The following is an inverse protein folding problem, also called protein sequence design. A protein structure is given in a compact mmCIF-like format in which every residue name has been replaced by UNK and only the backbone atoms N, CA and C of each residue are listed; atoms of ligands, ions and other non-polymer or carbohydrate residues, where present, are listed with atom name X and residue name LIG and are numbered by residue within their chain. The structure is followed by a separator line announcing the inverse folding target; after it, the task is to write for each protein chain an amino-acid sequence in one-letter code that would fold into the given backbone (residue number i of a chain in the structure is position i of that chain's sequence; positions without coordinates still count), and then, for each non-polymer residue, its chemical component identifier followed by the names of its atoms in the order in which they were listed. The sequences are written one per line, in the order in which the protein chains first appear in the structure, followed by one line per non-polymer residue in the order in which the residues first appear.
data_IF_449646343709
#
_entry.id   IF_449646343709
#
_cell.length_a   1.000
_cell.length_b   1.000
_cell.length_c   1.000
_cell.angle_alpha   90.00
_cell.angle_beta   90.00
_cell.angle_gamma   90.00
#
_symmetry.space_group_name_H-M   'P 1'
#
loop_
_entity.id
_entity.type
_entity.pdbx_description
1 polymer ?
#
# COMPACT_ATOMS: atom_id res chain seq x y z
N UNK A 1 6.31 6.45 -16.57
CA UNK A 1 5.51 7.53 -16.14
C UNK A 1 6.22 8.74 -15.68
N UNK A 2 5.85 10.09 -16.29
CA UNK A 2 7.02 11.09 -15.43
C UNK A 2 5.81 11.83 -14.50
N UNK A 3 6.32 12.24 -12.97
CA UNK A 3 6.05 13.05 -12.13
C UNK A 3 6.26 14.43 -12.20
N UNK A 4 5.29 15.29 -12.32
CA UNK A 4 5.87 16.80 -12.96
C UNK A 4 6.19 16.87 -11.42
N UNK A 5 7.71 18.26 -11.36
CA UNK A 5 8.15 18.77 -9.94
C UNK A 5 7.25 19.05 -9.16
N UNK A 6 5.70 20.20 -9.52
CA UNK A 6 5.15 20.52 -8.31
C UNK A 6 4.13 19.29 -7.68
N UNK A 7 3.89 18.54 -8.45
CA UNK A 7 3.16 17.70 -7.85
C UNK A 7 3.89 16.47 -7.12
N UNK A 8 5.35 15.90 -7.64
CA UNK A 8 5.85 15.77 -6.59
C UNK A 8 6.50 16.46 -5.07
N UNK A 9 6.51 17.60 -5.11
CA UNK A 9 6.76 18.14 -4.13
C UNK A 9 5.49 18.23 -3.07
N UNK A 10 4.14 18.46 -3.50
CA UNK A 10 3.24 18.34 -3.13
C UNK A 10 3.18 16.84 -2.31
N UNK A 11 3.09 16.21 -2.58
CA UNK A 11 2.83 14.01 -2.24
C UNK A 11 3.95 14.53 -1.34
N UNK A 12 5.47 14.87 -1.40
CA UNK A 12 6.28 14.33 -0.49
C UNK A 12 6.20 15.38 0.41
N UNK A 13 5.73 16.69 0.23
CA UNK A 13 6.01 17.32 2.35
C UNK A 13 4.27 17.03 2.78
N UNK A 14 3.42 16.29 2.29
CA UNK A 14 2.25 15.89 2.82
C UNK A 14 2.97 14.95 3.27
N UNK A 15 3.28 13.73 2.99
CA UNK A 15 4.68 12.70 3.41
C UNK A 15 5.48 13.35 4.42
N UNK A 16 5.69 14.37 4.87
CA UNK A 16 6.70 14.74 5.75
C UNK A 16 7.99 14.51 5.17
N UNK A 17 8.37 14.72 4.00
CA UNK A 17 9.81 14.46 3.64
C UNK A 17 9.76 16.56 2.59
N UNK A 18 10.45 16.99 3.83
CA UNK A 18 10.16 18.75 3.06
C UNK A 18 11.46 19.07 3.23
N UNK A 19 12.61 18.20 3.51
CA UNK A 19 14.12 18.65 2.78
C UNK A 19 14.60 17.24 2.30
N UNK A 20 15.34 17.95 0.57
CA UNK A 20 15.99 17.23 -0.07
C UNK A 20 16.70 15.24 1.00
N UNK A 21 16.50 14.89 0.77
CA UNK A 21 17.51 13.44 1.00
C UNK A 21 18.41 12.95 0.42
N UNK A 22 18.98 12.04 0.60
CA UNK A 22 19.81 11.56 -0.49
C UNK A 22 18.98 11.15 -1.75
N UNK A 23 18.30 10.28 -1.24
CA UNK A 23 17.44 9.77 -2.31
C UNK A 23 16.50 10.52 -3.32
N UNK A 24 16.52 11.34 -2.78
CA UNK A 24 15.78 12.85 -3.47
C UNK A 24 16.75 13.44 -4.19
N UNK A 25 18.00 13.65 -4.07
CA UNK A 25 18.81 13.97 -4.68
C UNK A 25 19.70 13.23 -5.36
N UNK A 26 19.30 12.13 -5.54
CA UNK A 26 19.46 11.17 -6.82
C UNK A 26 19.16 10.73 -7.43
N UNK A 27 17.54 10.97 -7.76
CA UNK A 27 16.37 10.66 -8.34
C UNK A 27 15.86 11.70 -8.99
N UNK A 28 15.83 12.99 -8.16
CA UNK A 28 15.31 14.56 -9.02
C UNK A 28 16.07 14.79 -10.32
N UNK A 29 14.84 15.52 -11.48
CA UNK A 29 15.36 15.86 -12.89
C UNK A 29 14.46 16.85 -12.58
N UNK A 30 15.48 18.15 -13.88
CA UNK A 30 14.80 19.40 -13.71
C UNK A 30 13.34 19.66 -13.70
N UNK A 31 12.70 18.70 -14.29
CA UNK A 31 10.92 18.73 -14.16
C UNK A 31 10.24 18.09 -14.01
N UNK A 32 11.10 17.08 -12.93
CA UNK A 32 10.03 16.11 -12.08
C UNK A 32 10.96 14.68 -12.10
N UNK A 33 10.53 13.65 -11.82
CA UNK A 33 10.56 12.49 -11.33
C UNK A 33 10.30 11.23 -12.38
N UNK A 34 10.49 10.16 -12.90
CA UNK A 34 9.96 8.72 -12.82
C UNK A 34 9.37 8.29 -12.42
N UNK A 35 8.73 7.77 -12.29
CA UNK A 35 7.23 7.24 -11.23
C UNK A 35 8.22 6.02 -10.46
N UNK A 36 9.42 5.14 -10.62
CA UNK A 36 9.48 3.99 -10.03
C UNK A 36 10.99 5.37 -9.53
N UNK A 37 11.59 5.23 -9.55
CA UNK A 37 12.34 6.63 -8.81
C UNK A 37 11.58 7.58 -7.52
N UNK A 38 10.65 8.14 -8.19
CA UNK A 38 9.62 8.63 -7.16
C UNK A 38 9.80 7.86 -5.72
N UNK A 39 9.03 6.40 -6.34
CA UNK A 39 8.78 5.60 -5.44
C UNK A 39 9.70 5.23 -4.03
N UNK A 40 11.29 5.49 -4.57
CA UNK A 40 12.35 5.26 -3.75
C UNK A 40 12.73 6.30 -2.64
N UNK A 41 12.10 7.58 -3.08
CA UNK A 41 11.91 8.62 -2.39
C UNK A 41 10.91 8.40 -1.23
N UNK A 42 9.66 8.43 -1.72
CA UNK A 42 8.15 8.19 -1.13
C UNK A 42 8.88 7.17 0.11
N UNK A 43 9.19 6.16 -0.01
CA UNK A 43 9.70 5.25 1.08
C UNK A 43 10.29 5.96 2.05
N UNK A 44 11.20 6.96 1.66
CA UNK A 44 11.70 7.73 3.22
C UNK A 44 10.65 7.98 4.68
N UNK A 45 9.57 8.33 4.00
CA UNK A 45 8.87 8.56 4.96
C UNK A 45 8.15 7.67 5.96
N UNK A 46 7.50 8.37 7.23
CA UNK A 46 7.10 7.88 8.42
C UNK A 46 5.37 7.29 8.33
N UNK A 47 5.13 7.97 7.32
CA UNK A 47 3.79 7.97 7.00
C UNK A 47 3.27 6.48 5.96
N UNK A 48 4.44 6.00 5.66
CA UNK A 48 4.47 4.59 4.42
C UNK A 48 5.25 3.67 5.04
N UNK A 49 4.57 2.57 5.14
CA UNK A 49 5.37 1.52 5.37
C UNK A 49 4.74 0.48 4.65
N UNK A 50 6.67 -0.65 4.81
CA UNK A 50 6.48 -1.77 3.99
C UNK A 50 6.25 -2.89 4.79
N UNK A 51 5.11 -4.01 4.66
CA UNK A 51 4.96 -4.85 5.42
C UNK A 51 5.58 -6.45 4.78
N UNK A 52 6.49 -6.99 5.12
CA UNK A 52 7.04 -8.52 4.41
C UNK A 52 5.64 -9.39 4.75
N UNK A 53 5.99 -10.24 4.04
CA UNK A 53 4.97 -11.68 4.17
C UNK A 53 5.96 -12.61 5.71
N UNK A 54 6.95 -12.77 5.81
CA UNK A 54 7.79 -13.41 6.60
C UNK A 54 8.02 -12.71 7.95
N UNK A 55 7.62 -11.44 8.17
CA UNK A 55 7.76 -10.60 9.20
C UNK A 55 6.78 -11.32 10.48
N UNK A 56 6.90 -11.08 11.70
CA UNK A 56 5.49 -11.76 12.62
C UNK A 56 4.75 -10.16 12.72
N UNK A 57 4.12 -10.29 13.07
CA UNK A 57 2.73 -9.77 13.63
C UNK A 57 3.10 -8.64 13.93
N UNK A 58 3.56 -9.19 15.44
CA UNK A 58 4.07 -7.92 16.15
C UNK A 58 4.61 -7.12 15.70
N UNK A 59 6.00 -7.56 15.10
CA UNK A 59 7.29 -6.36 14.57
C UNK A 59 6.21 -5.34 13.45
N UNK A 60 5.12 -5.95 12.85
CA UNK A 60 4.61 -5.23 11.74
C UNK A 60 3.62 -4.29 12.31
N UNK A 61 2.47 -4.49 13.53
CA UNK A 61 1.98 -3.71 13.99
C UNK A 61 2.67 -2.69 15.12
N UNK A 62 3.55 -2.86 15.29
CA UNK A 62 4.53 -1.91 16.28
C UNK A 62 4.67 -0.66 14.96
N UNK A 63 5.38 -1.28 13.61
CA UNK A 63 5.70 -0.16 12.52
C UNK A 63 4.47 0.90 12.74
N UNK A 64 3.40 0.30 12.41
CA UNK A 64 1.80 1.00 12.07
C UNK A 64 1.90 1.51 13.66
N UNK A 65 1.92 1.21 14.36
CA UNK A 65 1.57 2.66 16.02
C UNK A 65 2.57 3.35 16.06
N UNK A 66 3.97 3.39 15.22
CA UNK A 66 5.25 4.61 14.73
C UNK A 66 4.24 5.42 13.77
N UNK A 67 4.06 4.95 13.07
CA UNK A 67 2.98 5.78 12.03
C UNK A 67 1.88 6.82 12.57
N UNK A 68 0.76 6.03 12.99
CA UNK A 68 0.11 6.20 13.83
C UNK A 68 0.02 7.14 15.00
N UNK A 69 0.98 7.13 15.43
CA UNK A 69 1.96 7.92 16.40
C UNK A 69 2.65 9.33 16.00
N UNK A 70 2.67 9.59 14.60
CA UNK A 70 3.06 10.54 13.66
C UNK A 70 1.61 11.55 13.55
N UNK A 71 0.14 10.94 13.95
CA UNK A 71 -1.04 11.49 13.55
C UNK A 71 -1.72 12.20 14.62
N UNK A 72 -1.05 11.75 15.99
CA UNK A 72 -1.48 11.55 17.38
C UNK A 72 -2.84 10.74 17.94
N UNK A 73 -2.32 9.79 17.09
CA UNK A 73 -3.57 8.47 17.41
C UNK A 73 -2.64 7.16 18.15
N UNK A 74 -3.28 6.77 19.20
CA UNK A 74 -2.92 6.15 20.21
C UNK A 74 -3.73 4.28 19.76
N UNK A 75 -2.81 3.52 19.50
CA UNK A 75 -3.07 2.53 19.53
C UNK A 75 -2.20 1.59 20.16
N UNK A 76 -2.93 0.79 20.47
CA UNK A 76 -1.67 -0.29 21.77
C UNK A 76 -2.89 -1.66 20.86
N UNK A 77 -1.93 -2.83 21.17
CA UNK A 77 -2.32 -4.01 20.75
C UNK A 77 -1.65 -5.50 21.96
N UNK A 78 -2.34 -6.69 22.10
CA UNK A 78 -2.00 -7.59 22.81
C UNK A 78 -2.04 -8.81 21.49
N UNK A 79 -0.74 -9.04 21.50
CA UNK A 79 -0.48 -10.74 20.97
C UNK A 79 -1.34 -12.24 21.87
N UNK A 80 -1.47 -12.64 20.87
CA UNK A 80 -1.61 -14.30 21.10
C UNK A 80 -0.81 -15.45 20.90
N UNK A 81 -0.21 -15.42 21.69
CA UNK A 81 1.71 -16.39 21.85
C UNK A 81 0.62 -17.53 21.01
N UNK A 82 -0.29 -18.19 21.23
CA UNK A 82 -0.93 -19.74 21.49
C UNK A 82 -0.89 -20.58 19.95
N UNK A 83 -0.73 -19.83 18.60
CA UNK A 83 -0.34 -20.17 17.71
C UNK A 83 0.98 -19.87 17.19
N UNK A 84 2.15 -20.63 17.29
CA UNK A 84 2.86 -20.44 16.44
C UNK A 84 3.07 -20.43 15.09
N UNK A 85 2.01 -20.57 14.69
CA UNK A 85 2.10 -20.61 13.10
C UNK A 85 1.33 -19.39 12.41
N UNK A 86 0.64 -18.67 13.27
CA UNK A 86 -0.26 -17.70 12.67
C UNK A 86 0.10 -16.63 14.10
N UNK A 87 0.14 -15.37 14.20
CA UNK A 87 0.05 -14.17 14.71
C UNK A 87 -1.26 -13.83 14.81
N UNK A 88 -2.17 -13.98 16.07
CA UNK A 88 -3.30 -13.33 16.55
C UNK A 88 -2.83 -12.00 17.67
N UNK A 89 -3.63 -10.67 17.11
CA UNK A 89 -3.80 -10.13 17.78
C UNK A 89 -4.92 -9.13 18.03
N UNK A 90 -5.11 -8.86 19.74
CA UNK A 90 -6.42 -7.69 19.74
C UNK A 90 -5.85 -6.71 20.01
N UNK A 91 -6.07 -5.46 18.67
CA UNK A 91 -5.64 -4.39 18.59
C UNK A 91 -6.75 -3.37 18.94
N UNK A 92 -6.58 -2.57 19.96
CA UNK A 92 -7.34 -1.25 20.45
C UNK A 92 -6.82 0.33 19.82
N UNK A 93 -7.78 0.84 19.27
CA UNK A 93 -7.54 2.27 18.63
C UNK A 93 -8.77 3.13 19.63
N UNK A 94 -8.72 4.36 20.80
CA UNK A 94 -9.61 4.99 21.54
C UNK A 94 -10.32 4.11 22.08
N UNK A 95 -9.90 3.24 22.41
CA UNK A 95 -11.12 1.96 22.73
C UNK A 95 -11.99 1.26 22.28
N UNK A 96 -12.13 1.18 20.88
CA UNK A 96 -12.47 0.65 19.61
C UNK A 96 -11.60 -0.96 19.62
N UNK A 97 -11.92 -2.07 20.02
CA UNK A 97 -11.44 -2.95 19.97
C UNK A 97 -11.41 -3.84 18.39
N UNK A 98 -10.62 -4.78 17.57
CA UNK A 98 -10.34 -5.19 16.67
C UNK A 98 -9.22 -6.80 16.80
N UNK A 99 -10.20 -7.81 16.41
CA UNK A 99 -9.01 -8.97 16.58
C UNK A 99 -8.54 -8.62 15.19
N UNK A 100 -7.33 -8.87 14.88
CA UNK A 100 -6.38 -9.30 13.46
C UNK A 100 -5.42 -10.76 13.72
N UNK A 101 -5.87 -10.92 12.27
CA UNK A 101 -4.90 -12.45 12.53
C UNK A 101 -3.82 -12.54 10.88
N UNK A 102 -2.75 -12.97 11.14
CA UNK A 102 -2.43 -12.81 10.19
C UNK A 102 -1.07 -14.18 10.26
N UNK A 103 -0.36 -14.74 8.71
CA UNK A 103 0.35 -16.23 8.47
C UNK A 103 0.38 -16.10 7.32
N UNK A 104 2.31 -15.72 7.29
CA UNK A 104 3.00 -15.93 5.96
C UNK A 104 2.50 -17.24 5.33
N UNK A 105 1.87 -18.28 5.86
CA UNK A 105 1.95 -19.41 4.88
C UNK A 105 0.80 -19.83 4.05
N UNK A 106 0.17 -18.78 3.29
CA UNK A 106 -1.12 -18.58 2.41
C UNK A 106 -2.16 -19.67 2.90
N UNK A 107 -2.68 -19.19 4.30
CA UNK A 107 -3.91 -19.65 4.92
C UNK A 107 -4.65 -18.60 4.61
N UNK A 108 -4.98 -18.05 3.67
CA UNK A 108 -5.95 -16.96 3.65
C UNK A 108 -6.06 -15.47 4.55
N UNK A 109 -5.21 -15.53 5.11
CA UNK A 109 -4.37 -14.39 5.79
C UNK A 109 -4.03 -13.32 4.80
N UNK A 110 -3.81 -12.15 4.72
CA UNK A 110 -2.78 -10.88 4.60
C UNK A 110 -2.79 -9.89 4.71
N UNK A 111 -1.70 -9.06 4.90
CA UNK A 111 -1.69 -8.18 5.14
C UNK A 111 -2.25 -6.69 4.63
N UNK A 112 -3.29 -6.97 3.77
CA UNK A 112 -4.86 -6.46 3.21
C UNK A 112 -5.61 -6.39 4.25
N UNK A 113 -5.80 -7.78 4.80
CA UNK A 113 -7.47 -7.97 5.57
C UNK A 113 -6.73 -7.41 6.95
N UNK A 114 -5.55 -7.61 7.48
CA UNK A 114 -4.90 -7.08 8.99
C UNK A 114 -5.38 -5.26 8.57
N UNK A 115 -4.85 -4.22 7.54
CA UNK A 115 -5.23 -3.45 7.38
C UNK A 115 -6.46 -2.85 7.51
N UNK A 116 -7.39 -3.57 6.77
CA UNK A 116 -8.79 -2.99 6.69
C UNK A 116 -9.43 -3.54 7.66
N UNK A 117 -8.99 -4.90 8.67
CA UNK A 117 -9.60 -4.64 9.68
C UNK A 117 -9.42 -3.26 10.84
N UNK A 118 -7.69 -2.69 10.51
CA UNK A 118 -7.52 -1.53 11.72
C UNK A 118 -8.65 -0.28 11.21
N UNK A 119 -8.42 -0.52 9.54
CA UNK A 119 -9.54 0.61 9.20
C UNK A 119 -10.62 0.68 9.74
N UNK A 120 -11.45 -0.52 10.25
CA UNK A 120 -12.69 -0.43 10.97
C UNK A 120 -13.08 0.68 11.82
N UNK A 121 -11.90 0.52 12.78
CA UNK A 121 -12.10 0.94 13.78
C UNK A 121 -10.98 2.57 14.00
N UNK A 122 -10.49 2.59 13.38
CA UNK A 122 -10.19 4.25 13.32
C UNK A 122 -10.96 5.15 13.46
N UNK A 123 -10.28 6.49 13.75
CA UNK A 123 -11.11 7.23 13.80
C UNK A 123 -11.40 8.09 12.46
N UNK A 124 -12.44 8.60 11.94
CA UNK A 124 -13.34 8.56 10.84
C UNK A 124 -12.22 9.44 9.42
N UNK A 125 -11.17 10.25 10.67
CA UNK A 125 -10.70 11.15 9.86
C UNK A 125 -9.35 10.46 8.98
N UNK A 126 -9.52 9.40 9.67
CA UNK A 126 -8.14 8.65 9.23
C UNK A 126 -8.53 7.81 7.98
N UNK A 127 -7.53 7.43 7.43
CA UNK A 127 -6.95 6.46 6.10
C UNK A 127 -6.44 6.10 5.83
N UNK A 128 -5.90 4.44 5.47
CA UNK A 128 -5.15 4.02 5.32
C UNK A 128 -5.24 3.69 3.86
N UNK A 129 -4.31 3.70 2.76
CA UNK A 129 -3.98 3.80 1.45
C UNK A 129 -3.13 2.52 0.98
N UNK A 130 -3.11 2.16 -0.17
CA UNK A 130 -2.35 0.67 -0.25
C UNK A 130 -1.52 1.19 -1.47
N UNK A 131 -0.14 0.80 -1.26
CA UNK A 131 0.30 1.09 -2.15
C UNK A 131 0.27 0.54 -3.65
N UNK A 132 0.48 0.65 -4.62
CA UNK A 132 0.15 -0.10 -6.47
C UNK A 132 1.35 -0.85 -6.86
N UNK A 133 2.64 0.10 -6.69
CA UNK A 133 3.30 0.11 -6.62
C UNK A 133 4.39 -1.48 -6.36
N UNK A 134 3.93 -1.39 -5.45
CA UNK A 134 3.99 -2.99 -4.61
C UNK A 134 3.47 -3.97 -4.39
N UNK A 135 2.33 -4.33 -5.96
CA UNK A 135 1.53 -5.41 -5.70
C UNK A 135 2.27 -6.61 -6.47
N UNK A 136 3.57 -7.09 -7.14
CA UNK A 136 4.09 -7.48 -7.37
C UNK A 136 5.24 -8.21 -6.55
N UNK A 137 5.65 -7.28 -5.75
CA UNK A 137 6.65 -7.70 -4.85
C UNK A 137 6.44 -8.55 -3.75
N UNK A 138 7.33 -9.29 -3.50
CA UNK A 138 7.53 -10.45 -1.70
C UNK A 138 6.90 -9.23 -0.49
N UNK A 139 6.48 -8.19 -0.79
CA UNK A 139 5.84 -7.30 0.03
C UNK A 139 4.51 -6.33 -0.19
N UNK A 140 4.03 -6.18 0.89
CA UNK A 140 2.61 -5.02 0.50
C UNK A 140 3.04 -3.67 0.89
N UNK A 141 2.49 -2.87 0.84
CA UNK A 141 2.75 -1.34 1.10
C UNK A 141 1.48 -0.81 1.25
N UNK A 142 1.61 -0.11 2.74
CA UNK A 142 0.45 0.77 3.24
C UNK A 142 1.19 2.71 3.47
N UNK A 143 0.45 3.29 2.93
CA UNK A 143 0.30 4.62 3.91
C UNK A 143 -0.94 5.08 4.60
N UNK A 144 -0.79 6.04 5.22
CA UNK A 144 -1.65 6.37 6.52
C UNK A 144 -1.75 7.68 6.52
N UNK A 145 -2.67 8.55 6.13
CA UNK A 145 -2.64 10.07 6.75
C UNK A 145 -4.62 10.62 7.17
N UNK A 146 -4.63 11.43 7.33
CA UNK A 146 -5.39 12.57 7.56
C UNK A 146 -6.93 12.50 6.13
N UNK A 147 -7.67 12.42 6.35
CA UNK A 147 -8.60 12.29 5.26
C UNK A 147 -8.70 13.55 4.19
N UNK A 148 -8.90 14.40 4.89
CA UNK A 148 -8.62 15.93 4.11
C UNK A 148 -7.22 16.12 3.43
N UNK A 149 -5.75 15.76 4.28
CA UNK A 149 -4.87 15.34 3.65
C UNK A 149 -4.46 14.81 2.39
N UNK A 150 -5.53 13.75 2.37
CA UNK A 150 -5.62 12.89 1.17
C UNK A 150 -6.89 13.44 -0.02
N UNK A 151 -7.72 14.29 0.23
CA UNK A 151 -8.51 15.28 -0.45
C UNK A 151 -7.91 16.09 -1.13
N UNK A 152 -6.88 16.74 -0.30
CA UNK A 152 -5.96 18.04 -0.63
C UNK A 152 -5.09 17.65 -2.23
N UNK A 153 -4.41 16.13 -1.61
CA UNK A 153 -3.45 15.40 -2.49
C UNK A 153 -4.38 15.22 -3.82
N UNK A 154 -5.65 14.31 -3.86
CA UNK A 154 -6.34 14.12 -4.76
C UNK A 154 -6.69 15.18 -5.69
N UNK A 155 -6.93 16.24 -5.61
CA UNK A 155 -7.16 18.01 -5.64
C UNK A 155 -6.00 18.42 -6.64
N UNK A 156 -4.63 18.49 -5.79
CA UNK A 156 -3.56 19.49 -6.54
C UNK A 156 -2.70 18.09 -7.07
N UNK A 157 -2.58 17.17 -7.11
CA UNK A 157 -1.69 16.15 -7.53
C UNK A 157 -1.94 15.27 -8.13
N UNK A 158 -3.59 14.74 -7.95
CA UNK A 158 -4.65 13.31 -8.40
C UNK A 158 -3.79 12.30 -9.28
N UNK A 159 -3.69 13.01 -10.17
CA UNK A 159 -2.89 12.09 -11.59
C UNK A 159 -1.84 11.15 -11.66
N UNK A 160 -0.99 12.22 -10.34
CA UNK A 160 0.69 11.69 -9.84
C UNK A 160 0.10 10.31 -8.98
N UNK A 161 -0.37 10.85 -8.25
CA UNK A 161 -1.10 10.39 -6.88
C UNK A 161 -1.55 8.91 -7.43
N UNK A 162 -2.54 8.63 -7.90
CA UNK A 162 -3.03 7.46 -8.50
C UNK A 162 -2.06 6.10 -8.71
N UNK A 163 -1.11 6.77 -9.22
CA UNK A 163 0.54 6.14 -9.31
C UNK A 163 1.25 5.56 -8.83
N UNK A 164 0.48 5.71 -7.19
CA UNK A 164 1.35 5.07 -5.56
C UNK A 164 0.32 4.69 -5.32
N UNK A 165 -0.79 5.26 -4.44
CA UNK A 165 -2.04 5.07 -3.96
C UNK A 165 -3.31 4.47 -4.09
N UNK A 166 -4.08 3.69 -3.56
CA UNK A 166 -5.55 3.65 -4.08
C UNK A 166 -6.42 3.02 -2.44
N UNK A 167 -7.65 3.58 -2.20
CA UNK A 167 -8.34 3.44 -1.56
C UNK A 167 -8.43 1.39 -1.27
N UNK A 168 -8.32 1.04 0.12
CA UNK A 168 -8.34 -0.37 0.50
C UNK A 168 -10.03 -0.64 0.23
N UNK A 169 -10.83 0.19 -0.28
CA UNK A 169 -12.27 0.02 -1.11
C UNK A 169 -12.03 -0.53 -2.67
N UNK A 170 -11.12 -0.16 -3.25
CA UNK A 170 -11.30 -0.17 -4.84
C UNK A 170 -10.51 -1.94 -4.90
N UNK A 171 -10.91 -2.12 -6.21
CA UNK A 171 -10.48 -3.98 -6.61
C UNK A 171 -8.96 -3.70 -6.46
N UNK A 172 -8.38 -4.83 -6.07
CA UNK A 172 -7.24 -5.01 -6.84
C UNK A 172 -6.77 -5.12 -8.36
N UNK A 173 -6.11 -4.96 -9.24
CA UNK A 173 -6.42 -4.76 -10.49
C UNK A 173 -5.85 -6.49 -10.88
N UNK A 174 -6.36 -7.47 -11.19
CA UNK A 174 -5.97 -8.83 -11.70
C UNK A 174 -4.52 -8.89 -11.67
N UNK A 175 -3.35 -9.37 -11.62
CA UNK A 175 -2.32 -9.85 -12.52
C UNK A 175 -2.83 -10.04 -13.92
N UNK A 176 -2.38 -8.79 -14.86
CA UNK A 176 -2.80 -9.09 -16.46
C UNK A 176 -2.04 -9.71 -16.76
N UNK A 177 -2.49 -11.25 -16.84
CA UNK A 177 -1.77 -12.40 -17.85
C UNK A 177 -1.08 -11.21 -18.97
N UNK A 178 0.14 -11.68 -19.27
CA UNK A 178 0.84 -10.86 -20.32
C UNK A 178 0.21 -12.03 -21.45
N UNK A 179 -0.73 -10.91 -21.86
CA UNK A 179 -1.57 -11.38 -23.44
C UNK A 179 -0.55 -10.91 -24.40
N UNK A 180 0.81 -11.48 -24.70
CA UNK A 180 1.45 -11.55 -25.39
C UNK A 180 0.93 -11.35 -26.60
N UNK A 181 1.15 -9.98 -27.67
CA UNK A 181 0.70 -10.36 -29.11
C UNK A 181 1.14 -11.04 -29.97
N UNK A 182 1.31 -12.45 -29.88
CA UNK A 182 1.82 -13.55 -30.41
C UNK A 182 0.96 -14.71 -30.90
N UNK A 183 0.01 -14.62 -30.30
CA UNK A 183 -0.91 -16.35 -30.43
C UNK A 183 -2.06 -16.15 -31.13
N UNK A 184 -2.62 -14.87 -31.60
CA UNK A 184 -4.20 -15.07 -32.19
C UNK A 184 -3.87 -15.36 -33.91
N UNK A 185 -3.15 -16.14 -34.24
CA UNK A 185 -3.17 -17.18 -35.56
C UNK A 185 -3.89 -18.42 -35.45
N UNK A 186 -3.54 -18.84 -34.54
CA UNK A 186 -3.69 -20.77 -34.06
C UNK A 186 -5.06 -20.95 -34.19
N UNK A 187 -5.90 -20.91 -33.57
CA UNK A 187 -7.01 -21.32 -32.79
C UNK A 187 -8.08 -20.90 -34.24
N UNK A 188 -8.60 -20.68 -35.12
CA UNK A 188 -9.32 -20.60 -35.87
C UNK A 188 -9.44 -21.22 -37.24
N UNK A 189 -9.20 -22.39 -37.16
CA UNK A 189 -9.16 -23.63 -37.93
C UNK A 189 -9.25 -24.88 -37.49
N UNK A 190 -9.92 -25.45 -36.61
CA UNK A 190 -10.39 -26.93 -36.16
C UNK A 190 -11.89 -26.97 -35.54
N UNK A 191 -12.93 -25.82 -36.21
CA UNK A 191 -14.39 -26.29 -36.27
C UNK A 191 -15.07 -26.31 -37.53
N UNK A 192 -14.39 -26.76 -38.48
CA UNK A 192 -15.21 -26.84 -39.64
C UNK A 192 -14.23 -28.12 -40.14
N UNK A 193 -14.53 -29.71 -39.76
CA UNK A 193 -14.47 -30.36 -39.97
C UNK A 193 -15.40 -32.16 -39.12
N UNK A 194 -16.68 -32.38 -39.15
CA UNK A 194 -17.04 -33.03 -38.31
C UNK A 194 -18.63 -32.83 -38.04
N UNK A 195 -19.50 -32.68 -39.40
CA UNK A 195 -20.22 -34.23 -39.84
C UNK A 195 -21.84 -34.13 -39.43
N UNK A 196 -22.57 -34.75 -39.76
CA UNK A 196 -22.78 -35.57 -40.71
C UNK A 196 -22.96 -35.33 -42.08
#
# INVERSE_FOLDING_TARGET
MHIPLEAAHRILSTFGITKPTREYERWVKPDGFDHVDFHEVLYGSDFIFVLDWRAALEDELERIVHALGKLDVVMDFEIDDSDSRCGIAVVTVERRPATVRYSGNDDGTSWRAVITALQTIMPPQIEFREDVGNGESDTDAYAVLPVDEWQDLERDAGESLKLFFRPLSSPRPSPSTVSDPKGLVGLLRRLIRKRP
#
